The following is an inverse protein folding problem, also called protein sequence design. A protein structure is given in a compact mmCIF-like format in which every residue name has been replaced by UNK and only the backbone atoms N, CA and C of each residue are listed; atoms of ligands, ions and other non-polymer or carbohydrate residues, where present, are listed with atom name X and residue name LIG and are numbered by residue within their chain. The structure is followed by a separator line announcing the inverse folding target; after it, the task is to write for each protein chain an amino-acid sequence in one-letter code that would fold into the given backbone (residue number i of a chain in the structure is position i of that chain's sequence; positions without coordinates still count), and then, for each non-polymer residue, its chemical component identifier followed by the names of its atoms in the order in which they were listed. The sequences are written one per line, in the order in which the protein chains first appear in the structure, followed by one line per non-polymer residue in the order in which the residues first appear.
data_IF_653672194896
#
_entry.id   IF_653672194896
#
_cell.length_a   1.000
_cell.length_b   1.000
_cell.length_c   1.000
_cell.angle_alpha   90.00
_cell.angle_beta   90.00
_cell.angle_gamma   90.00
#
_symmetry.space_group_name_H-M   'P 1'
#
loop_
_entity.id
_entity.type
_entity.pdbx_description
1 polymer ?
#
# COMPACT_ATOMS: atom_id res chain seq x y z
N UNK A 1 -21.59 12.09 21.56
CA UNK A 1 -21.14 13.27 20.38
C UNK A 1 -21.29 12.56 18.54
N UNK A 2 -21.88 12.37 17.43
CA UNK A 2 -21.97 11.80 16.34
C UNK A 2 -20.54 12.02 16.19
N UNK A 3 -19.89 11.17 14.99
CA UNK A 3 -18.44 10.15 15.12
C UNK A 3 -18.52 11.69 13.74
N UNK A 4 -17.72 12.71 14.06
CA UNK A 4 -17.01 13.26 13.24
C UNK A 4 -16.10 12.69 11.87
N UNK A 5 -16.39 13.39 10.78
CA UNK A 5 -15.20 13.17 9.40
C UNK A 5 -14.15 13.75 9.83
N UNK A 6 -13.05 13.13 10.25
CA UNK A 6 -11.57 13.79 10.32
C UNK A 6 -10.95 14.11 9.24
N UNK A 7 -12.16 14.05 7.56
CA UNK A 7 -11.30 14.14 6.71
C UNK A 7 -10.23 15.68 6.32
N UNK A 8 -9.33 15.61 5.63
CA UNK A 8 -8.55 16.58 5.76
C UNK A 8 -8.71 17.17 3.71
N UNK A 9 -8.54 18.25 4.22
CA UNK A 9 -9.16 19.28 2.33
C UNK A 9 -7.69 19.10 1.91
N UNK A 10 -8.10 18.98 0.22
CA UNK A 10 -6.42 18.53 -0.41
C UNK A 10 -7.06 20.27 -0.84
N UNK A 11 -5.88 20.96 -0.99
CA UNK A 11 -5.26 22.55 -1.39
C UNK A 11 -5.07 22.13 -2.68
N UNK A 12 -3.77 21.41 -2.92
CA UNK A 12 -3.42 21.16 -4.47
C UNK A 12 -2.51 20.33 -4.31
N UNK A 13 -2.30 19.59 -5.56
CA UNK A 13 -1.72 17.94 -5.95
C UNK A 13 -0.55 18.48 -6.90
N UNK A 14 0.46 17.94 -6.70
CA UNK A 14 1.25 17.63 -7.96
C UNK A 14 2.40 16.52 -7.91
N UNK A 15 2.29 15.99 -9.09
CA UNK A 15 3.06 14.94 -9.40
C UNK A 15 4.61 15.25 -9.37
N UNK A 16 4.93 14.36 -8.72
CA UNK A 16 6.51 14.54 -8.93
C UNK A 16 7.21 13.58 -9.65
N UNK A 17 6.52 12.02 -9.38
CA UNK A 17 7.25 10.95 -10.24
C UNK A 17 6.18 10.30 -11.03
N UNK A 18 5.84 9.95 -11.74
CA UNK A 18 5.11 8.91 -12.24
C UNK A 18 5.60 7.78 -13.43
N UNK A 19 5.97 6.72 -12.65
CA UNK A 19 6.41 5.70 -13.38
C UNK A 19 6.00 4.29 -12.57
N UNK A 20 6.07 3.74 -13.89
CA UNK A 20 4.77 1.98 -13.54
C UNK A 20 5.29 1.05 -11.95
N UNK A 21 6.26 1.32 -11.31
CA UNK A 21 6.93 0.66 -10.33
C UNK A 21 7.11 2.15 -9.19
N UNK A 22 6.61 3.26 -9.63
CA UNK A 22 6.97 4.52 -8.66
C UNK A 22 6.36 5.85 -8.81
N UNK A 23 5.01 5.93 -8.21
CA UNK A 23 4.24 7.14 -8.63
C UNK A 23 3.68 7.85 -7.02
N UNK A 24 4.41 9.28 -6.80
CA UNK A 24 4.81 9.97 -6.03
C UNK A 24 3.95 11.41 -6.00
N UNK A 25 3.38 12.11 -5.50
CA UNK A 25 3.12 13.21 -5.16
C UNK A 25 3.06 13.78 -4.29
N UNK A 26 3.18 15.44 -4.67
CA UNK A 26 3.12 15.92 -2.74
C UNK A 26 1.93 16.82 -2.83
N UNK A 27 1.31 17.22 -1.93
CA UNK A 27 0.09 17.40 -1.63
C UNK A 27 -0.20 18.88 -0.87
N UNK A 28 -0.64 19.35 -0.89
CA UNK A 28 -0.79 20.81 0.11
C UNK A 28 -2.43 20.49 0.71
N UNK A 29 -2.14 20.12 2.48
CA UNK A 29 -3.83 20.05 2.98
C UNK A 29 -4.02 20.54 4.08
N UNK A 30 -4.78 21.06 4.54
CA UNK A 30 -5.24 21.57 5.50
C UNK A 30 -6.30 20.41 6.45
N UNK A 31 -5.79 20.40 7.92
CA UNK A 31 -6.52 19.69 8.72
C UNK A 31 -7.46 20.20 9.06
N UNK A 32 -8.67 19.42 10.10
CA UNK A 32 -9.50 20.15 10.73
C UNK A 32 -9.39 20.75 11.91
N UNK A 33 -8.37 21.11 12.09
CA UNK A 33 -7.74 22.21 13.09
C UNK A 33 -8.14 23.64 12.24
N UNK A 34 -7.64 23.17 11.10
CA UNK A 34 -7.28 24.95 10.54
C UNK A 34 -5.61 24.86 10.28
N UNK A 35 -4.98 23.75 10.51
CA UNK A 35 -3.10 23.69 10.31
C UNK A 35 -3.10 23.00 8.89
N UNK A 36 -2.46 24.08 8.18
CA UNK A 36 -1.97 23.33 6.94
C UNK A 36 -0.59 23.04 6.76
N UNK A 37 -1.05 22.10 5.90
CA UNK A 37 1.00 20.70 5.93
C UNK A 37 1.12 21.26 4.44
N UNK A 38 1.62 22.17 3.99
CA UNK A 38 2.82 22.82 2.29
C UNK A 38 2.94 21.36 1.34
N UNK A 39 3.95 20.32 2.46
CA UNK A 39 4.40 19.53 1.42
C UNK A 39 3.84 17.86 2.40
N UNK A 40 2.77 17.34 1.93
CA UNK A 40 2.43 15.99 2.24
C UNK A 40 2.58 14.75 1.19
N UNK A 41 3.55 13.89 1.56
CA UNK A 41 4.25 13.22 0.39
C UNK A 41 3.38 12.12 0.62
N UNK A 42 2.79 11.47 -1.09
CA UNK A 42 1.67 10.01 -1.14
C UNK A 42 2.74 9.47 -1.87
N UNK A 43 2.46 8.18 -1.63
CA UNK A 43 3.16 6.89 -2.51
C UNK A 43 1.74 6.64 -2.87
N UNK A 44 1.79 6.45 -4.18
CA UNK A 44 0.38 5.93 -4.89
C UNK A 44 0.68 4.14 -5.72
N UNK A 45 0.20 3.20 -5.23
CA UNK A 45 0.42 1.83 -5.93
C UNK A 45 -0.69 1.22 -5.67
N UNK A 46 -0.78 0.54 -5.94
CA UNK A 46 -2.21 -0.94 -6.17
C UNK A 46 -2.65 -1.60 -4.84
N UNK A 47 -3.37 -1.65 -4.65
CA UNK A 47 -3.57 -2.77 -3.30
C UNK A 47 -2.88 -4.03 -3.98
N UNK A 48 -2.43 -4.73 -2.20
CA UNK A 48 -1.67 -5.79 -2.37
C UNK A 48 -2.30 -6.79 -1.25
N UNK A 49 -1.99 -8.10 -1.19
CA UNK A 49 -2.91 -9.23 -0.69
C UNK A 49 -2.11 -9.93 -0.04
N UNK A 50 -1.85 -9.77 1.35
CA UNK A 50 -1.31 -11.15 1.75
C UNK A 50 -1.60 -12.39 2.24
N UNK A 51 -0.75 -13.44 1.45
CA UNK A 51 -1.33 -15.00 1.95
C UNK A 51 -1.12 -15.91 2.77
N UNK A 52 -1.95 -15.75 3.42
CA UNK A 52 -1.18 -17.14 5.36
C UNK A 52 -1.58 -18.44 4.26
N UNK A 53 -1.01 -19.43 4.36
CA UNK A 53 -1.30 -20.64 3.68
C UNK A 53 -0.66 -21.47 5.01
N UNK A 54 -1.23 -22.31 4.94
CA UNK A 54 -1.21 -23.57 6.20
C UNK A 54 -1.37 -24.41 5.82
N UNK A 55 -0.23 -25.76 5.68
CA UNK A 55 -0.37 -27.45 5.04
C UNK A 55 -1.61 -27.83 5.80
N UNK A 56 -2.08 -28.71 5.65
CA UNK A 56 -3.04 -30.29 6.12
C UNK A 56 -2.14 -30.12 7.39
N UNK A 57 -0.45 -30.28 7.63
CA UNK A 57 0.23 -31.17 8.74
C UNK A 57 0.54 -29.51 10.03
N UNK A 58 -0.33 -28.65 9.37
CA UNK A 58 0.11 -27.51 10.75
C UNK A 58 1.22 -26.63 10.40
N UNK A 59 1.74 -26.65 9.05
CA UNK A 59 2.99 -25.51 8.77
C UNK A 59 2.68 -24.53 7.80
N UNK A 60 3.40 -23.52 7.95
CA UNK A 60 3.42 -22.28 7.08
C UNK A 60 4.07 -22.42 6.31
N UNK A 61 3.58 -21.43 5.31
CA UNK A 61 4.23 -21.89 3.50
C UNK A 61 4.79 -20.09 3.45
N UNK A 62 6.26 -20.28 3.04
CA UNK A 62 6.79 -19.17 2.94
C UNK A 62 7.26 -19.14 2.00
N UNK A 63 7.85 -17.78 0.96
CA UNK A 63 8.21 -17.54 0.16
C UNK A 63 9.37 -17.08 0.30
N UNK A 64 10.76 -17.79 -0.43
CA UNK A 64 11.82 -16.93 -0.48
C UNK A 64 12.49 -16.06 -1.62
N UNK A 65 12.77 -14.80 -1.18
CA UNK A 65 13.11 -14.28 -2.24
C UNK A 65 14.09 -12.95 -2.03
N UNK A 66 14.86 -12.80 -2.72
CA UNK A 66 16.42 -11.86 -2.62
C UNK A 66 15.19 -10.08 -2.64
N UNK A 67 15.28 -9.34 -2.16
CA UNK A 67 14.91 -8.40 -1.98
C UNK A 67 15.99 -7.33 -1.96
N UNK A 68 16.18 -6.86 -3.41
CA UNK A 68 17.43 -5.74 -3.73
C UNK A 68 17.56 -4.84 -2.75
N UNK A 69 16.05 -3.46 -2.59
CA UNK A 69 16.37 -2.53 -1.44
C UNK A 69 17.37 -3.13 -0.24
N UNK A 70 17.10 -3.98 0.43
CA UNK A 70 17.82 -4.52 1.64
C UNK A 70 19.02 -5.10 1.64
N UNK A 71 19.50 -5.90 0.24
CA UNK A 71 20.52 -6.73 -0.25
C UNK A 71 20.37 -8.06 0.72
N UNK A 72 19.44 -8.32 0.20
CA UNK A 72 19.02 -9.81 1.79
C UNK A 72 17.94 -10.72 1.05
N UNK A 73 18.25 -12.18 1.30
CA UNK A 73 17.24 -12.97 0.53
C UNK A 73 16.43 -13.34 2.35
N UNK A 74 15.05 -13.24 2.11
CA UNK A 74 14.44 -13.10 2.93
C UNK A 74 13.29 -14.31 2.90
N UNK A 75 12.78 -15.05 4.23
CA UNK A 75 10.96 -15.81 4.03
C UNK A 75 10.32 -14.79 4.05
N UNK A 76 9.63 -14.68 3.31
CA UNK A 76 8.23 -13.96 3.23
C UNK A 76 6.85 -15.06 3.13
N UNK A 77 5.96 -13.79 3.78
CA UNK A 77 4.40 -15.04 3.34
C UNK A 77 4.36 -14.43 2.11
N UNK A 78 3.53 -15.26 1.38
CA UNK A 78 2.92 -15.12 -0.35
C UNK A 78 2.08 -14.00 -0.14
N UNK A 79 2.82 -12.94 -1.13
CA UNK A 79 1.83 -11.48 -1.29
C UNK A 79 1.89 -11.42 -2.70
N UNK A 80 0.89 -10.39 -3.34
CA UNK A 80 0.77 -10.11 -4.43
C UNK A 80 -0.15 -9.03 -4.77
N UNK A 81 -0.06 -8.13 -5.96
CA UNK A 81 -0.77 -7.34 -6.33
C UNK A 81 -2.30 -7.71 -6.53
N UNK A 82 -3.46 -6.88 -6.44
CA UNK A 82 -4.93 -7.15 -6.59
C UNK A 82 -5.12 -6.76 -7.59
N UNK A 83 -4.92 -7.18 -8.76
CA UNK A 83 -5.35 -6.26 -10.29
C UNK A 83 -7.25 -5.85 -10.04
N UNK A 84 -7.08 -4.70 -10.94
CA UNK A 84 -8.65 -3.67 -11.09
C UNK A 84 -9.46 -4.90 -11.12
N UNK A 85 -9.38 -6.03 -12.07
CA UNK A 85 -10.90 -6.52 -12.58
C UNK A 85 -11.03 -7.63 -11.14
N UNK A 86 -10.35 -8.18 -10.20
CA UNK A 86 -10.28 -9.08 -8.99
C UNK A 86 -10.54 -8.31 -8.15
N UNK A 87 -10.90 -9.33 -6.64
CA UNK A 87 -10.71 -9.47 -5.80
C UNK A 87 -9.80 -10.10 -4.97
N UNK A 88 -9.86 -9.31 -3.52
CA UNK A 88 -8.60 -9.98 -3.00
C UNK A 88 -8.32 -11.35 -2.82
N UNK A 89 -9.49 -11.91 -2.76
CA UNK A 89 -9.78 -13.95 -2.43
C UNK A 89 -9.23 -14.65 -4.08
N UNK A 90 -9.29 -14.05 -5.13
CA UNK A 90 -8.96 -13.92 -6.33
C UNK A 90 -7.61 -13.58 -6.34
N UNK A 91 -6.95 -12.72 -6.43
CA UNK A 91 -5.71 -12.36 -6.18
C UNK A 91 -4.77 -13.26 -5.24
N UNK A 92 -5.51 -13.64 -4.09
CA UNK A 92 -4.93 -14.73 -3.03
C UNK A 92 -4.43 -16.08 -3.83
N UNK A 93 -5.46 -16.56 -4.19
CA UNK A 93 -5.69 -17.66 -4.97
C UNK A 93 -4.43 -17.57 -6.43
N UNK A 94 -4.25 -16.82 -6.79
CA UNK A 94 -3.80 -16.84 -8.17
C UNK A 94 -2.16 -16.87 -8.19
#
# INVERSE_FOLDING_TARGET
MADKDMKWKTLSQKYLIEKPWLTARVDKVELPTGAIIDEYYVLEYPDWVNTIAITKDGMFVFVRQYRYAIGKTVNELCAGVIEKSEGPMAAAKR
#
